data_IF_561150095756
#
_entry.id   IF_561150095756
#
_cell.length_a   1.000
_cell.length_b   1.000
_cell.length_c   1.000
_cell.angle_alpha   90.00
_cell.angle_beta   90.00
_cell.angle_gamma   90.00
#
_symmetry.space_group_name_H-M   'P 1'
#
loop_
_entity.id
_entity.type
_entity.pdbx_description
1 polymer ?
#
# COMPACT_ATOMS: atom_id res chain seq x y z
N UNK A 1 1.76 -9.32 -4.05
CA UNK A 1 1.21 -7.89 -3.78
C UNK A 1 1.54 -7.40 -1.95
N UNK A 2 0.60 -8.63 -0.86
CA UNK A 2 0.37 -8.32 0.38
C UNK A 2 1.90 -8.08 0.84
N UNK A 3 3.26 -8.74 0.92
CA UNK A 3 4.15 -8.79 1.09
C UNK A 3 4.81 -7.04 0.61
N UNK A 4 4.85 -6.82 -0.60
CA UNK A 4 5.20 -5.50 -1.13
C UNK A 4 4.64 -4.18 -0.31
N UNK A 5 3.36 -4.29 -0.02
CA UNK A 5 2.85 -3.41 0.65
C UNK A 5 3.08 -2.97 2.14
N UNK A 6 3.44 -4.72 3.06
CA UNK A 6 4.31 -4.30 3.94
C UNK A 6 5.11 -3.72 4.49
N UNK A 7 6.15 -4.40 3.04
CA UNK A 7 7.43 -3.53 2.56
C UNK A 7 7.32 -1.79 2.49
N UNK A 8 6.48 -1.67 1.50
CA UNK A 8 6.30 -0.11 1.65
C UNK A 8 6.22 0.58 2.60
N UNK A 9 5.40 0.23 3.71
CA UNK A 9 4.68 0.45 4.71
C UNK A 9 5.79 0.32 6.26
N UNK A 10 6.81 0.05 6.07
CA UNK A 10 8.33 -0.18 6.82
C UNK A 10 8.44 0.94 7.08
N UNK A 11 8.93 1.88 6.23
CA UNK A 11 9.14 3.20 6.30
C UNK A 11 8.19 4.63 6.78
N UNK A 12 7.18 4.43 7.36
CA UNK A 12 6.17 5.47 7.53
C UNK A 12 4.56 4.55 7.32
N UNK A 13 3.77 5.44 7.63
CA UNK A 13 2.36 5.38 7.26
C UNK A 13 2.13 5.71 5.90
N UNK A 14 1.49 4.99 4.67
CA UNK A 14 1.33 5.80 3.78
C UNK A 14 -0.58 5.79 2.95
N UNK A 15 -0.83 6.61 2.39
CA UNK A 15 -2.06 6.60 1.60
C UNK A 15 -2.12 5.53 0.86
N UNK A 16 -3.23 5.33 -0.04
CA UNK A 16 -3.27 4.38 -0.66
C UNK A 16 -2.47 4.79 -2.17
N UNK A 17 -2.64 5.54 -2.83
CA UNK A 17 -1.55 6.10 -4.18
C UNK A 17 -0.25 5.87 -3.61
N UNK A 18 0.26 6.75 -2.34
CA UNK A 18 1.53 6.49 -1.85
C UNK A 18 1.83 5.49 -1.97
N UNK A 19 1.10 3.92 -1.14
CA UNK A 19 1.31 2.44 -1.44
C UNK A 19 1.81 2.14 -2.73
N UNK A 20 0.92 2.25 -4.07
CA UNK A 20 1.10 1.65 -5.78
C UNK A 20 2.32 2.45 -6.16
N UNK A 21 2.44 3.93 -5.27
CA UNK A 21 3.78 4.68 -6.43
C UNK A 21 5.04 3.83 -5.33
N UNK A 22 5.05 3.76 -4.40
CA UNK A 22 5.96 3.25 -3.55
C UNK A 22 6.42 1.67 -4.37
N UNK A 23 5.66 0.65 -4.24
CA UNK A 23 5.60 -0.70 -4.88
C UNK A 23 5.94 -0.44 -6.75
N UNK A 24 5.92 0.51 -7.02
CA UNK A 24 6.35 0.78 -8.60
C UNK A 24 7.64 1.29 -8.69
N UNK A 25 8.04 2.23 -7.71
CA UNK A 25 9.73 2.28 -7.32
C UNK A 25 10.76 1.31 -6.84
N UNK A 26 10.14 0.27 -6.56
CA UNK A 26 10.50 -0.71 -5.50
C UNK A 26 11.01 -2.00 -6.77
N UNK A 27 9.81 -2.26 -7.54
CA UNK A 27 9.53 -2.73 -9.02
C UNK A 27 10.25 -2.44 -10.14
N UNK A 28 10.75 -1.16 -9.96
CA UNK A 28 11.84 -0.13 -10.82
C UNK A 28 10.58 -0.49 -12.40
N UNK A 29 9.55 0.30 -11.86
CA UNK A 29 8.16 0.48 -13.30
C UNK A 29 8.22 -1.50 -13.66
N UNK A 30 8.55 -2.02 -13.27
CA UNK A 30 7.87 -3.41 -13.69
C UNK A 30 6.75 -3.63 -12.92
N UNK A 31 6.27 -2.88 -11.56
CA UNK A 31 5.02 -3.82 -11.58
C UNK A 31 4.25 -2.46 -11.42
N UNK A 32 3.08 -2.31 -12.18
CA UNK A 32 1.80 -1.41 -11.70
C UNK A 32 1.12 -1.89 -10.86
N UNK A 33 0.61 -1.58 -10.04
CA UNK A 33 -0.40 -1.78 -9.30
C UNK A 33 -1.61 -0.99 -9.30
N UNK A 34 -2.65 -1.68 -10.04
CA UNK A 34 -3.99 -0.74 -10.39
C UNK A 34 -4.77 -1.10 -8.75
N UNK A 35 -5.86 0.30 -8.54
CA UNK A 35 -6.70 0.49 -7.35
C UNK A 35 -7.71 -0.48 -7.18
N UNK A 36 -8.44 -1.96 -8.41
CA UNK A 36 -8.58 -2.89 -7.47
C UNK A 36 -8.16 -4.01 -7.21
N UNK A 37 -7.40 -3.91 -7.36
CA UNK A 37 -6.04 -5.07 -6.97
C UNK A 37 -5.39 -4.62 -5.28
N UNK A 38 -5.21 -3.30 -5.16
CA UNK A 38 -4.55 -2.59 -4.18
C UNK A 38 -5.41 -2.84 -3.13
N UNK A 39 -6.87 -2.13 -3.18
CA UNK A 39 -7.45 -2.37 -2.20
C UNK A 39 -8.33 -3.19 -1.49
N UNK A 40 -8.49 -4.46 -2.61
CA UNK A 40 -8.84 -5.81 -1.65
C UNK A 40 -7.33 -6.03 -0.52
N UNK A 41 -6.11 -6.11 -1.08
CA UNK A 41 -5.33 -6.54 -0.97
C UNK A 41 -5.10 -5.79 0.28
N UNK A 42 -5.24 -4.36 0.40
CA UNK A 42 -5.34 -3.95 2.19
C UNK A 42 -6.40 -4.27 2.93
N UNK A 43 -7.35 -4.41 2.84
CA UNK A 43 -8.40 -4.62 3.42
C UNK A 43 -8.38 -6.12 4.00
N UNK A 44 -7.39 -7.08 3.14
CA UNK A 44 -7.36 -8.30 3.46
C UNK A 44 -6.20 -8.78 4.67
N UNK A 45 -5.23 -7.78 4.68
CA UNK A 45 -3.92 -6.86 5.39
C UNK A 45 -4.28 -6.66 6.80
N UNK A 46 -5.49 -5.82 6.66
CA UNK A 46 -6.53 -5.11 7.84
C UNK A 46 -6.88 -6.42 8.57
N UNK A 47 -7.59 -6.87 7.61
CA UNK A 47 -8.70 -7.93 8.51
C UNK A 47 -7.25 -8.86 9.44
N UNK A 48 -5.83 -8.92 9.16
CA UNK A 48 -5.48 -9.99 9.39
C UNK A 48 -4.77 -9.05 10.14
N UNK A 49 -5.08 -8.06 10.72
CA UNK A 49 -4.31 -7.63 12.01
C UNK A 49 -3.47 -7.01 11.24
N UNK A 50 -2.38 -7.32 10.46
CA UNK A 50 -1.19 -6.98 9.95
C UNK A 50 -0.65 -5.30 9.89
N UNK A 51 -1.99 -4.51 9.55
CA UNK A 51 -2.00 -3.36 9.60
C UNK A 51 -3.04 -2.25 10.06
N UNK A 52 -3.30 -1.35 10.42
CA UNK A 52 -4.14 -0.28 10.64
C UNK A 52 -4.52 0.81 9.57
N UNK A 53 -5.22 1.37 9.77
CA UNK A 53 -6.13 2.38 8.66
C UNK A 53 -6.44 3.26 9.61
N UNK A 54 -5.71 4.76 9.38
CA UNK A 54 -6.46 5.69 9.96
C UNK A 54 -7.00 7.05 8.80
N UNK A 55 -8.33 7.68 9.17
CA UNK A 55 -8.55 8.94 8.41
C UNK A 55 -7.51 9.68 8.35
N UNK A 56 -7.17 10.61 7.73
CA UNK A 56 -5.99 12.20 7.79
C UNK A 56 -6.25 12.66 6.85
N UNK A 57 -5.66 13.26 6.50
CA UNK A 57 -5.81 14.62 5.66
C UNK A 57 -4.10 14.01 4.82
N UNK A 58 -4.21 13.95 3.45
CA UNK A 58 -3.31 13.41 2.45
C UNK A 58 -2.74 14.88 2.06
N UNK A 59 -1.33 15.43 1.98
CA UNK A 59 -0.52 16.94 2.15
C UNK A 59 -0.33 16.66 0.77
N UNK A 60 -1.24 15.84 -0.38
CA UNK A 60 -1.06 15.98 -2.07
C UNK A 60 -2.48 16.99 -2.61
#
# INVERSE_FOLDING_TARGET
LDLLILKALTLGPLHGWGVSKRIRQMSRDVLEVNQGSLYPALHRLEDRGLITSEWGVSDE
#
